data_IF_171253784155
#
_entry.id   IF_171253784155
#
_cell.length_a   1.000
_cell.length_b   1.000
_cell.length_c   1.000
_cell.angle_alpha   90.00
_cell.angle_beta   90.00
_cell.angle_gamma   90.00
#
_symmetry.space_group_name_H-M   'P 1'
#
loop_
_entity.id
_entity.type
_entity.pdbx_description
1 polymer ?
#
# COMPACT_ATOMS: atom_id res chain seq x y z
N UNK A 1 -23.98 -5.62 -2.06
CA UNK A 1 -23.08 -4.98 -3.14
C UNK A 1 -22.93 -4.36 -3.42
N UNK A 2 -21.39 -4.23 -3.54
CA UNK A 2 -20.88 -3.04 -3.57
C UNK A 2 -21.12 -1.79 -4.82
N UNK A 3 -21.65 -0.80 -5.01
CA UNK A 3 -21.32 -0.03 -6.15
C UNK A 3 -20.33 0.32 -6.22
N UNK A 4 -19.26 0.52 -7.22
CA UNK A 4 -17.81 0.71 -7.00
C UNK A 4 -17.55 1.64 -8.36
N UNK A 5 -17.25 2.71 -8.10
CA UNK A 5 -16.35 3.93 -8.77
C UNK A 5 -14.65 3.70 -8.97
N UNK A 6 -14.00 3.81 -10.39
CA UNK A 6 -12.93 4.18 -10.21
C UNK A 6 -12.30 5.30 -10.53
N UNK A 7 -11.28 5.84 -9.87
CA UNK A 7 -10.29 6.82 -10.72
C UNK A 7 -8.96 5.95 -11.08
N UNK A 8 -8.27 6.28 -12.01
CA UNK A 8 -7.22 6.19 -12.76
C UNK A 8 -7.62 4.43 -13.43
N UNK A 9 -6.78 4.08 -14.43
CA UNK A 9 -7.15 3.16 -15.98
C UNK A 9 -6.26 2.59 -16.27
N UNK A 10 -5.45 1.85 -15.00
CA UNK A 10 -3.71 1.85 -15.64
C UNK A 10 -4.09 -0.22 -15.22
N UNK A 11 -3.08 -0.71 -15.38
CA UNK A 11 -3.04 -2.21 -14.93
C UNK A 11 -3.38 -2.33 -13.21
N UNK A 12 -3.12 -2.08 -12.39
CA UNK A 12 -3.39 -2.12 -11.26
C UNK A 12 -4.68 -1.99 -10.70
N UNK A 13 -5.22 -1.10 -11.50
CA UNK A 13 -6.89 -0.99 -12.08
C UNK A 13 -7.60 -1.73 -12.17
N UNK A 14 -7.11 -2.59 -13.05
CA UNK A 14 -7.90 -3.49 -13.54
C UNK A 14 -7.60 -5.03 -13.09
N UNK A 15 -6.75 -5.22 -12.39
CA UNK A 15 -6.61 -6.01 -11.35
C UNK A 15 -7.56 -5.73 -10.58
N UNK A 16 -7.72 -4.50 -9.82
CA UNK A 16 -8.32 -4.31 -8.30
C UNK A 16 -9.86 -4.69 -8.82
N UNK A 17 -9.89 -4.49 -10.08
CA UNK A 17 -11.74 -4.34 -10.73
C UNK A 17 -11.90 -5.92 -10.53
N UNK A 18 -10.76 -6.63 -10.98
CA UNK A 18 -11.17 -8.31 -11.57
C UNK A 18 -11.17 -9.12 -10.04
N UNK A 19 -10.78 -8.67 -9.08
CA UNK A 19 -10.39 -8.81 -7.69
C UNK A 19 -11.66 -9.02 -6.99
N UNK A 20 -11.87 -7.34 -7.45
CA UNK A 20 -13.50 -7.24 -6.28
C UNK A 20 -14.65 -7.75 -7.21
N UNK A 21 -14.73 -8.15 -8.68
CA UNK A 21 -15.52 -8.97 -9.30
C UNK A 21 -15.51 -10.52 -8.78
N UNK A 22 -14.49 -10.96 -8.97
CA UNK A 22 -13.73 -12.32 -8.47
C UNK A 22 -14.68 -12.33 -7.05
N UNK A 23 -14.77 -11.86 -5.81
CA UNK A 23 -15.53 -11.48 -4.56
C UNK A 23 -17.10 -12.13 -4.63
N UNK A 24 -17.66 -11.36 -5.94
CA UNK A 24 -18.83 -11.67 -6.27
C UNK A 24 -20.17 -10.76 -5.10
N UNK A 25 -19.19 -9.26 -4.37
CA UNK A 25 -19.64 -8.27 -3.73
C UNK A 25 -19.35 -7.10 -4.10
N UNK A 26 -18.72 -6.83 -5.31
CA UNK A 26 -18.50 -5.59 -6.24
C UNK A 26 -19.34 -5.59 -7.28
N UNK A 27 -20.07 -4.07 -7.77
CA UNK A 27 -20.04 -4.12 -8.84
C UNK A 27 -19.41 -2.77 -9.98
N UNK A 28 -18.77 -2.82 -10.09
CA UNK A 28 -17.95 -1.54 -11.22
C UNK A 28 -19.38 -0.62 -12.10
N UNK A 29 -19.60 0.14 -11.68
CA UNK A 29 -20.75 1.40 -12.43
C UNK A 29 -20.16 2.23 -12.76
N UNK A 30 -19.16 2.93 -11.97
CA UNK A 30 -18.42 4.58 -13.45
C UNK A 30 -16.83 4.20 -13.14
N UNK A 31 -16.70 5.17 -14.44
CA UNK A 31 -14.92 4.98 -14.46
C UNK A 31 -14.79 6.43 -14.62
N UNK A 32 -14.32 7.35 -13.91
CA UNK A 32 -13.54 8.40 -14.05
C UNK A 32 -11.91 8.29 -15.29
N UNK A 33 -12.17 9.14 -15.78
CA UNK A 33 -10.72 9.29 -16.67
C UNK A 33 -10.85 10.62 -16.88
N UNK A 34 -9.95 11.52 -17.39
CA UNK A 34 -9.82 13.07 -18.27
C UNK A 34 -10.27 12.77 -19.13
N UNK A 35 -10.31 11.58 -20.06
CA UNK A 35 -10.21 11.71 -21.50
C UNK A 35 -11.35 10.06 -21.71
N UNK A 36 -13.11 10.57 -21.54
CA UNK A 36 -13.70 9.85 -22.35
C UNK A 36 -12.73 8.65 -23.03
N UNK A 37 -12.26 8.58 -24.29
CA UNK A 37 -12.04 7.52 -24.78
C UNK A 37 -11.28 6.54 -23.84
N UNK A 38 -10.61 7.17 -22.86
CA UNK A 38 -10.07 6.51 -21.88
C UNK A 38 -10.73 5.61 -20.78
N UNK A 39 -11.91 6.28 -20.19
CA UNK A 39 -12.58 5.88 -19.79
C UNK A 39 -13.96 4.79 -20.43
N UNK A 40 -14.29 4.98 -21.47
CA UNK A 40 -14.68 4.02 -22.35
C UNK A 40 -14.00 3.04 -22.56
N UNK A 41 -12.47 3.08 -22.53
CA UNK A 41 -11.74 1.85 -23.09
C UNK A 41 -11.54 0.41 -21.86
N UNK A 42 -11.36 1.35 -20.88
CA UNK A 42 -11.52 0.61 -19.63
C UNK A 42 -12.51 -0.16 -19.41
N UNK A 43 -14.05 0.34 -19.57
CA UNK A 43 -14.76 -0.11 -18.91
C UNK A 43 -15.52 -1.10 -19.76
N UNK A 44 -15.64 -0.66 -21.01
CA UNK A 44 -16.71 -1.49 -22.31
C UNK A 44 -16.59 -3.12 -21.47
N UNK A 45 -15.06 -3.76 -21.00
CA UNK A 45 -15.44 -5.21 -20.97
C UNK A 45 -16.19 -5.08 -19.48
N UNK A 46 -16.96 -4.21 -18.65
CA UNK A 46 -17.73 -4.88 -17.59
C UNK A 46 -19.03 -4.45 -17.55
N UNK A 47 -18.92 -3.99 -18.86
CA UNK A 47 -21.06 -3.65 -18.83
C UNK A 47 -21.19 -2.75 -18.95
N UNK A 48 -22.54 -2.00 -18.55
CA UNK A 48 -23.17 -0.87 -18.60
C UNK A 48 -22.49 -0.05 -17.32
N UNK A 49 -21.48 0.95 -17.88
CA UNK A 49 -20.55 1.97 -17.05
C UNK A 49 -21.48 3.08 -17.31
N UNK A 50 -21.44 3.44 -16.07
CA UNK A 50 -21.14 5.85 -16.54
C UNK A 50 -20.04 5.86 -16.36
N UNK A 51 -19.40 6.88 -17.54
CA UNK A 51 -18.53 7.34 -18.01
C UNK A 51 -18.04 9.23 -17.64
N UNK A 52 -17.22 9.28 -16.59
CA UNK A 52 -17.10 10.98 -15.98
C UNK A 52 -15.98 11.47 -16.73
N UNK A 53 -16.26 12.85 -17.07
CA UNK A 53 -14.40 13.35 -17.31
C UNK A 53 -14.37 14.63 -15.93
N UNK A 54 -15.13 14.94 -15.23
CA UNK A 54 -14.89 15.83 -14.29
C UNK A 54 -15.42 15.23 -13.22
N UNK A 55 -14.75 15.46 -12.01
CA UNK A 55 -15.08 14.85 -10.60
C UNK A 55 -16.31 15.24 -9.73
N UNK A 56 -16.78 16.29 -10.23
CA UNK A 56 -18.39 16.88 -9.89
C UNK A 56 -18.87 15.64 -10.01
N UNK A 57 -19.34 15.92 -11.43
CA UNK A 57 -20.27 14.68 -12.18
C UNK A 57 -19.97 13.21 -11.65
N UNK A 58 -18.70 13.00 -11.77
CA UNK A 58 -18.45 11.25 -11.46
C UNK A 58 -18.89 10.97 -9.49
N UNK A 59 -18.31 12.02 -8.74
CA UNK A 59 -18.96 11.68 -7.47
C UNK A 59 -20.28 12.13 -6.91
N UNK A 60 -21.01 13.15 -8.22
CA UNK A 60 -22.64 13.03 -8.09
C UNK A 60 -23.32 12.07 -8.30
N UNK A 61 -22.78 10.98 -8.56
CA UNK A 61 -23.54 9.95 -8.87
C UNK A 61 -24.08 8.84 -7.68
N UNK A 62 -25.61 9.31 -7.83
CA UNK A 62 -26.04 8.56 -6.55
C UNK A 62 -26.21 7.15 -5.95
N UNK A 63 -25.93 6.41 -7.06
CA UNK A 63 -25.81 5.08 -7.41
C UNK A 63 -24.38 4.18 -6.53
N UNK A 64 -23.22 5.22 -7.32
CA UNK A 64 -22.13 4.70 -6.65
C UNK A 64 -21.56 5.10 -4.72
N UNK A 65 -20.98 3.98 -4.59
CA UNK A 65 -21.13 3.97 -2.48
C UNK A 65 -20.25 4.00 -2.33
N UNK A 66 -18.90 3.44 -2.90
CA UNK A 66 -17.38 3.27 -3.07
C UNK A 66 -16.47 3.71 -3.81
N UNK A 67 -15.86 4.43 -4.10
CA UNK A 67 -14.81 4.67 -5.01
C UNK A 67 -13.09 4.25 -4.81
N UNK A 68 -12.52 3.54 -5.55
CA UNK A 68 -11.41 3.20 -5.52
C UNK A 68 -10.16 4.07 -6.34
N UNK A 69 -9.24 4.44 -5.78
CA UNK A 69 -8.33 5.74 -6.58
C UNK A 69 -6.90 5.40 -6.67
N UNK A 70 -6.89 4.96 -7.83
CA UNK A 70 -5.07 4.37 -8.41
C UNK A 70 -4.51 5.80 -9.49
N UNK A 71 -5.09 7.37 -9.21
CA UNK A 71 -3.85 7.97 -9.66
C UNK A 71 -2.93 8.21 -9.32
N UNK A 72 -2.16 8.95 -10.14
CA UNK A 72 -0.73 9.44 -9.22
C UNK A 72 -1.10 10.32 -8.13
N UNK A 73 0.42 9.75 -6.75
CA UNK A 73 0.24 9.86 -5.59
C UNK A 73 -0.44 10.80 -5.15
N UNK A 74 0.43 11.71 -5.97
CA UNK A 74 -0.07 13.49 -5.35
C UNK A 74 -1.39 13.95 -5.67
N UNK A 75 -2.26 13.45 -6.39
CA UNK A 75 -3.71 13.61 -6.50
C UNK A 75 -4.71 12.73 -5.62
N UNK A 76 -3.70 11.79 -4.78
CA UNK A 76 -4.85 11.26 -4.27
C UNK A 76 -5.82 12.02 -3.16
N UNK A 77 -5.27 12.43 -2.89
CA UNK A 77 -5.25 13.65 -0.75
C UNK A 77 -6.95 14.42 -1.60
N UNK A 78 -6.62 14.89 -2.63
CA UNK A 78 -7.64 15.67 -3.24
C UNK A 78 -9.06 15.07 -3.89
N UNK A 79 -8.48 14.12 -4.43
CA UNK A 79 -9.78 13.20 -4.92
C UNK A 79 -10.48 12.43 -3.72
N UNK A 80 -9.66 11.72 -2.57
CA UNK A 80 -10.33 11.34 -1.73
C UNK A 80 -11.52 12.15 -1.02
N UNK A 81 -10.59 13.47 -0.83
CA UNK A 81 -11.43 14.64 -0.02
C UNK A 81 -12.86 14.65 -0.30
N UNK A 82 -12.51 14.82 -2.09
CA UNK A 82 -13.92 15.30 -2.42
C UNK A 82 -15.17 13.73 -2.62
N UNK A 83 -14.40 12.70 -2.93
CA UNK A 83 -15.29 11.35 -2.28
C UNK A 83 -15.38 11.21 -1.05
N UNK A 84 -14.99 11.48 0.21
CA UNK A 84 -15.68 11.71 1.39
C UNK A 84 -16.80 12.60 1.48
N UNK A 85 -16.52 13.68 1.11
CA UNK A 85 -17.44 14.91 0.88
C UNK A 85 -18.38 14.74 0.29
N UNK A 86 -18.49 13.81 -1.04
CA UNK A 86 -19.58 13.53 -1.16
C UNK A 86 -20.45 11.65 -0.88
N UNK A 87 -20.31 11.65 0.40
CA UNK A 87 -20.75 10.77 1.02
C UNK A 87 -19.77 9.22 0.56
N UNK A 88 -18.90 9.23 -0.05
CA UNK A 88 -18.47 7.56 -0.52
C UNK A 88 -17.61 7.30 0.28
N UNK A 89 -17.49 5.58 0.42
CA UNK A 89 -16.70 5.02 1.14
C UNK A 89 -15.21 5.68 0.20
N UNK A 90 -13.98 5.41 0.58
CA UNK A 90 -12.56 5.32 -0.41
C UNK A 90 -11.78 4.96 0.02
N UNK A 91 -11.06 3.86 -1.11
CA UNK A 91 -10.13 3.12 -1.19
C UNK A 91 -8.78 3.35 -1.95
N UNK A 92 -7.57 3.74 -1.49
CA UNK A 92 -6.92 4.89 -2.24
C UNK A 92 -5.38 4.06 -2.17
N UNK A 93 -5.20 3.70 -3.17
CA UNK A 93 -3.93 3.10 -3.95
C UNK A 93 -2.71 3.90 -2.84
N UNK A 94 -1.65 2.56 -2.35
CA UNK A 94 -0.39 2.92 -1.35
C UNK A 94 0.50 3.61 -2.78
N UNK A 95 1.19 4.70 -1.65
CA UNK A 95 1.13 5.03 -1.07
C UNK A 95 -0.06 6.26 -0.83
N UNK A 96 -1.18 6.04 0.13
CA UNK A 96 -2.46 6.98 -0.09
C UNK A 96 -2.22 8.42 -0.17
N UNK A 97 -1.20 8.74 0.72
CA UNK A 97 -0.87 10.37 1.06
C UNK A 97 0.29 10.76 0.90
N UNK A 98 0.23 11.67 0.66
CA UNK A 98 2.33 12.24 0.44
C UNK A 98 2.73 12.63 1.52
N UNK A 99 2.04 13.25 2.84
CA UNK A 99 2.43 13.60 4.33
C UNK A 99 1.20 12.48 5.58
N UNK A 100 2.10 13.26 6.63
CA UNK A 100 0.94 13.07 8.07
C UNK A 100 0.12 13.88 8.19
N UNK A 101 -0.35 15.04 7.49
CA UNK A 101 -1.15 16.06 7.46
C UNK A 101 -2.18 15.87 6.77
N UNK A 102 -2.16 15.08 5.35
CA UNK A 102 -3.06 14.55 4.56
C UNK A 102 -3.65 13.70 5.11
N UNK A 103 -2.60 12.74 5.62
CA UNK A 103 -3.22 11.53 6.16
C UNK A 103 -4.74 11.55 7.08
N UNK A 104 -3.65 12.80 8.38
CA UNK A 104 -4.99 13.11 9.17
C UNK A 104 -6.05 14.00 8.92
N UNK A 105 -5.99 14.49 8.19
CA UNK A 105 -7.42 15.53 7.33
C UNK A 105 -8.48 14.57 7.01
N UNK A 106 -7.85 13.36 5.99
CA UNK A 106 -8.74 12.47 5.22
C UNK A 106 -9.31 11.30 6.34
N UNK A 107 -8.55 10.88 7.30
CA UNK A 107 -9.06 10.22 8.67
C UNK A 107 -10.38 11.09 9.37
N UNK A 108 -10.12 12.23 9.79
CA UNK A 108 -10.78 12.93 10.77
C UNK A 108 -12.13 13.28 9.64
N UNK A 109 -11.86 13.78 8.55
CA UNK A 109 -12.95 13.90 7.90
C UNK A 109 -13.86 12.68 7.21
N UNK A 110 -13.35 11.80 7.01
CA UNK A 110 -14.18 10.11 7.03
C UNK A 110 -14.72 9.61 8.53
N UNK A 111 -14.39 9.86 9.21
CA UNK A 111 -15.01 10.17 10.84
C UNK A 111 -16.05 10.85 10.56
N UNK A 112 -16.07 12.47 10.65
CA UNK A 112 -17.26 13.56 10.56
C UNK A 112 -18.14 12.94 9.51
N UNK A 113 -17.87 12.22 7.86
CA UNK A 113 -18.85 12.01 7.22
C UNK A 113 -19.61 10.61 7.37
N UNK A 114 -18.85 9.53 8.42
CA UNK A 114 -19.12 8.86 8.64
C UNK A 114 -19.28 7.35 7.42
N UNK A 115 -18.20 7.78 6.64
CA UNK A 115 -17.73 6.91 5.76
C UNK A 115 -16.02 6.45 6.33
N UNK A 116 -15.86 5.63 5.01
CA UNK A 116 -15.12 4.58 5.40
C UNK A 116 -13.62 4.71 4.24
N UNK A 117 -12.16 4.68 4.84
CA UNK A 117 -11.17 5.33 4.42
C UNK A 117 -10.58 3.81 4.42
N UNK A 118 -10.06 3.82 3.62
CA UNK A 118 -9.14 2.55 3.12
C UNK A 118 -7.81 2.49 2.45
N UNK A 119 -6.56 2.61 2.91
CA UNK A 119 -4.99 2.42 2.14
C UNK A 119 -5.19 1.04 1.63
N UNK A 120 -5.32 0.94 0.35
CA UNK A 120 -4.67 -0.09 -0.28
C UNK A 120 -3.27 -0.60 0.11
N UNK A 121 -2.90 -0.97 0.79
CA UNK A 121 -1.31 -1.74 1.00
C UNK A 121 -1.94 -3.41 1.23
N UNK A 122 -2.05 -3.81 -0.13
CA UNK A 122 -2.12 -5.13 -0.45
C UNK A 122 -1.39 -6.26 0.19
N UNK A 123 -0.31 -6.33 0.51
CA UNK A 123 0.36 -7.34 1.33
C UNK A 123 0.01 -7.75 2.66
N UNK A 124 -0.76 -6.58 3.74
CA UNK A 124 -1.03 -7.05 5.13
C UNK A 124 -2.73 -7.57 5.14
N UNK A 125 -2.82 -7.88 3.54
CA UNK A 125 -4.68 -8.19 3.88
C UNK A 125 -4.52 -10.03 3.38
N UNK A 126 -2.80 -10.03 2.59
CA UNK A 126 -2.80 -11.48 2.65
C UNK A 126 -3.24 -12.64 3.46
N UNK A 127 -3.53 -13.62 3.39
CA UNK A 127 -3.95 -14.79 4.43
C UNK A 127 -1.90 -15.00 5.14
N UNK A 128 -1.04 -14.96 3.72
CA UNK A 128 0.20 -15.39 4.15
C UNK A 128 1.13 -14.39 4.82
N UNK A 129 0.52 -13.23 5.15
CA UNK A 129 0.89 -12.17 5.83
C UNK A 129 0.63 -12.51 7.44
N UNK A 130 -0.84 -13.09 7.50
CA UNK A 130 -1.70 -13.33 8.96
C UNK A 130 -0.72 -14.38 9.22
N UNK A 131 -0.45 -15.42 8.67
CA UNK A 131 0.31 -16.43 8.86
C UNK A 131 1.75 -16.29 9.38
N UNK A 132 2.23 -15.46 9.41
CA UNK A 132 3.50 -15.01 9.35
C UNK A 132 3.05 -14.19 11.38
N UNK A 133 1.89 -13.24 10.68
CA UNK A 133 2.34 -12.33 12.51
C UNK A 133 1.55 -13.27 13.55
N UNK A 134 0.91 -14.83 13.06
CA UNK A 134 0.34 -15.95 13.89
C UNK A 134 1.75 -16.43 14.35
N UNK A 135 2.54 -16.91 13.42
CA UNK A 135 3.56 -17.43 13.61
C UNK A 135 4.66 -16.67 15.01
N UNK A 136 5.44 -15.42 14.63
CA UNK A 136 5.40 -14.71 15.15
C UNK A 136 5.85 -14.89 16.65
N UNK A 137 5.03 -14.63 17.70
CA UNK A 137 4.50 -14.99 18.73
C UNK A 137 5.25 -16.71 19.57
N UNK A 138 5.25 -17.03 18.65
CA UNK A 138 5.67 -18.61 18.90
C UNK A 138 7.08 -19.24 19.28
N UNK A 139 8.12 -18.21 18.91
CA UNK A 139 9.09 -18.40 18.85
C UNK A 139 10.00 -17.77 20.38
N UNK A 140 11.32 -17.49 20.64
CA UNK A 140 11.90 -16.76 21.25
C UNK A 140 12.50 -14.97 20.80
N UNK A 141 13.06 -14.88 21.77
CA UNK A 141 12.93 -12.83 21.35
C UNK A 141 13.35 -12.68 20.09
N UNK A 142 12.95 -11.98 19.19
CA UNK A 142 13.30 -11.04 18.45
C UNK A 142 15.03 -10.57 18.20
N UNK A 143 15.70 -11.01 17.34
CA UNK A 143 16.95 -10.45 17.69
C UNK A 143 17.10 -9.25 16.64
N UNK A 144 16.16 -9.25 15.50
CA UNK A 144 16.39 -8.43 14.60
C UNK A 144 15.32 -8.51 13.47
N UNK A 145 15.56 -8.01 11.93
CA UNK A 145 14.85 -8.91 10.47
C UNK A 145 15.81 -7.53 9.18
N UNK A 146 16.09 -8.24 8.30
CA UNK A 146 16.02 -7.35 7.39
C UNK A 146 15.54 -7.65 6.32
N UNK A 147 14.45 -7.00 5.66
CA UNK A 147 13.57 -6.88 4.37
C UNK A 147 14.45 -6.17 3.50
N UNK A 148 14.09 -6.51 2.08
CA UNK A 148 14.29 -6.47 0.74
C UNK A 148 13.46 -6.40 -0.08
N UNK A 149 12.80 -4.97 -1.09
CA UNK A 149 12.09 -4.95 -2.04
C UNK A 149 13.09 -4.13 -3.36
N UNK A 150 13.14 -4.49 -3.86
CA UNK A 150 14.12 -3.80 -5.20
C UNK A 150 14.07 -4.42 -6.34
N UNK A 151 13.23 -3.95 -7.23
CA UNK A 151 12.74 -3.78 -8.74
C UNK A 151 13.32 -2.88 -9.40
N UNK A 152 14.01 -3.30 -10.53
CA UNK A 152 14.31 -2.53 -12.07
C UNK A 152 12.73 -1.56 -12.35
N UNK A 153 12.85 -0.70 -12.50
CA UNK A 153 11.95 0.09 -13.50
C UNK A 153 11.73 0.05 -14.60
N UNK A 154 11.13 -0.35 -15.71
CA UNK A 154 11.22 0.52 -16.89
C UNK A 154 11.09 1.40 -17.42
N UNK A 155 10.47 2.22 -16.13
CA UNK A 155 10.30 4.12 -16.21
C UNK A 155 12.07 4.46 -16.27
N UNK A 156 13.01 4.44 -15.36
CA UNK A 156 14.32 4.23 -15.14
C UNK A 156 15.14 4.60 -16.22
N UNK A 157 15.20 4.11 -17.02
CA UNK A 157 15.46 4.41 -18.64
C UNK A 157 14.93 5.78 -18.77
N UNK A 158 13.40 6.16 -19.29
CA UNK A 158 13.54 7.79 -19.15
C UNK A 158 13.98 8.97 -18.34
N UNK A 159 14.21 8.45 -16.63
CA UNK A 159 15.47 9.05 -16.21
C UNK A 159 16.82 9.25 -16.66
N UNK A 160 17.24 7.85 -16.83
CA UNK A 160 18.06 8.21 -17.64
C UNK A 160 18.81 8.95 -19.18
N UNK A 161 17.73 9.13 -19.77
CA UNK A 161 17.24 9.91 -20.92
C UNK A 161 17.13 11.53 -20.16
N UNK A 162 16.76 11.42 -19.32
CA UNK A 162 16.51 12.96 -18.95
C UNK A 162 15.05 13.33 -18.63
N UNK A 163 14.15 12.80 -18.84
CA UNK A 163 12.67 12.66 -18.59
C UNK A 163 12.74 12.85 -17.01
N UNK A 164 11.36 13.21 -16.50
CA UNK A 164 11.16 13.03 -15.53
C UNK A 164 9.32 12.56 -14.79
N UNK A 165 9.78 11.03 -15.22
CA UNK A 165 8.30 9.88 -15.15
C UNK A 165 7.56 10.39 -13.93
N UNK A 166 6.01 10.45 -14.03
CA UNK A 166 5.41 10.27 -12.30
C UNK A 166 6.17 9.74 -10.97
N UNK A 167 6.50 8.30 -11.28
CA UNK A 167 6.57 7.81 -10.35
C UNK A 167 8.03 8.01 -10.34
N UNK A 168 8.99 8.71 -10.49
CA UNK A 168 10.74 9.14 -10.31
C UNK A 168 10.50 10.68 -10.13
N UNK A 169 9.20 11.50 -9.99
CA UNK A 169 8.60 12.99 -9.92
C UNK A 169 8.48 13.55 -8.36
N UNK A 170 9.09 14.39 -7.72
CA UNK A 170 8.61 14.95 -6.35
C UNK A 170 7.06 15.39 -6.74
N UNK A 171 6.84 16.18 -7.80
CA UNK A 171 5.77 17.00 -8.28
C UNK A 171 4.48 15.60 -7.86
N UNK A 172 4.80 14.56 -7.95
CA UNK A 172 3.76 12.86 -8.22
C UNK A 172 4.39 12.29 -6.62
N UNK A 173 5.28 12.63 -5.82
CA UNK A 173 4.76 12.44 -4.68
C UNK A 173 5.44 10.22 -4.89
N UNK A 174 6.85 10.67 -5.72
CA UNK A 174 7.23 9.32 -6.43
C UNK A 174 8.83 9.31 -5.78
N UNK A 175 9.43 7.97 -5.67
CA UNK A 175 10.94 7.60 -5.38
C UNK A 175 10.15 5.94 -5.35
N UNK A 176 11.63 5.40 -4.88
CA UNK A 176 11.96 4.17 -4.70
C UNK A 176 11.08 3.64 -3.03
N UNK A 177 11.45 4.55 -1.96
CA UNK A 177 11.17 4.73 -1.26
C UNK A 177 9.17 4.39 -1.02
N UNK A 178 8.47 5.35 -1.17
CA UNK A 178 7.03 5.91 -1.50
C UNK A 178 6.38 4.37 -2.21
N UNK A 179 7.31 4.11 -3.48
CA UNK A 179 6.44 3.07 -4.14
C UNK A 179 6.81 1.30 -3.61
N UNK A 180 8.01 1.07 -3.92
CA UNK A 180 8.62 -0.39 -3.14
C UNK A 180 8.80 -0.04 -1.81
N UNK A 181 9.43 0.85 -1.25
CA UNK A 181 9.84 0.47 0.56
C UNK A 181 8.87 0.39 1.80
N UNK A 182 7.85 1.38 0.93
CA UNK A 182 6.23 1.44 2.14
C UNK A 182 6.11 0.22 2.12
N UNK A 183 6.41 -1.03 1.32
CA UNK A 183 5.84 -2.48 1.50
C UNK A 183 6.45 -3.02 3.05
N UNK A 184 8.00 -3.24 2.44
CA UNK A 184 8.88 -3.69 4.09
C UNK A 184 8.86 -2.64 5.34
N UNK A 185 8.37 -1.45 5.07
CA UNK A 185 7.58 -0.69 6.22
C UNK A 185 6.53 -0.94 6.83
N UNK A 186 5.94 -1.63 5.96
CA UNK A 186 3.94 -2.11 6.48
C UNK A 186 4.44 -3.32 6.75
N UNK A 187 4.96 -3.82 6.50
CA UNK A 187 5.04 -5.35 7.77
C UNK A 187 6.36 -5.27 8.53
N UNK A 188 7.49 -4.26 8.66
CA UNK A 188 7.91 -4.28 10.24
C UNK A 188 6.81 -3.24 10.90
N UNK A 189 6.05 -2.50 10.78
CA UNK A 189 4.86 -1.69 11.28
C UNK A 189 4.06 -2.22 11.97
N UNK A 190 3.46 -3.16 11.23
CA UNK A 190 2.41 -4.00 11.37
C UNK A 190 2.93 -5.49 12.43
N UNK A 191 3.97 -6.27 12.14
CA UNK A 191 4.61 -6.81 12.78
C UNK A 191 5.33 -6.79 14.41
N UNK A 192 6.07 -5.75 14.39
CA UNK A 192 6.84 -5.14 15.52
C UNK A 192 6.28 -4.01 15.91
N UNK A 193 5.35 -2.93 15.65
CA UNK A 193 4.68 -1.86 16.20
C UNK A 193 5.62 -0.75 15.72
N UNK A 194 4.91 0.66 15.71
CA UNK A 194 5.78 1.93 15.48
C UNK A 194 7.46 1.84 15.51
N UNK A 195 8.39 1.75 15.37
CA UNK A 195 9.62 1.89 15.83
C UNK A 195 9.79 3.66 16.37
N UNK A 196 10.62 3.19 17.50
CA UNK A 196 11.44 4.42 18.20
C UNK A 196 12.09 5.63 17.48
N UNK A 197 12.82 5.11 16.26
CA UNK A 197 13.73 5.66 15.65
C UNK A 197 13.64 5.43 13.97
N UNK A 198 14.05 6.25 13.45
CA UNK A 198 14.57 5.55 11.74
C UNK A 198 15.47 6.44 11.32
N UNK A 199 15.85 5.71 10.42
CA UNK A 199 17.27 6.38 9.78
C UNK A 199 17.51 5.91 8.22
N UNK A 200 17.37 6.53 7.40
CA UNK A 200 17.38 6.11 5.88
C UNK A 200 18.56 7.28 5.58
N UNK A 201 19.29 5.70 4.45
CA UNK A 201 20.13 6.54 3.31
C UNK A 201 19.89 6.51 1.93
N UNK A 202 19.67 7.56 1.41
CA UNK A 202 18.77 7.19 -0.02
C UNK A 202 20.42 7.71 -0.95
N UNK A 203 20.01 7.10 -2.15
CA UNK A 203 20.61 7.50 -3.12
C UNK A 203 19.18 8.59 -3.89
N UNK A 204 19.80 9.90 -4.46
CA UNK A 204 18.97 10.60 -5.10
C UNK A 204 19.23 10.39 -6.74
N UNK A 205 17.99 10.42 -7.36
CA UNK A 205 18.32 10.75 -8.60
C UNK A 205 18.63 12.54 -8.96
N UNK A 206 18.66 12.55 -10.29
CA UNK A 206 18.62 13.81 -10.70
C UNK A 206 17.26 14.95 -10.71
N UNK A 207 15.97 13.48 -10.66
CA UNK A 207 14.61 14.25 -10.27
C UNK A 207 14.40 14.79 -8.93
N UNK A 208 15.44 14.46 -8.23
CA UNK A 208 14.97 14.48 -6.60
C UNK A 208 14.40 13.61 -5.28
N UNK A 209 14.06 12.71 -6.42
CA UNK A 209 13.55 11.57 -5.45
C UNK A 209 14.79 10.48 -5.49
N UNK A 210 14.57 9.25 -4.15
CA UNK A 210 15.09 8.79 -4.23
C UNK A 210 15.19 7.17 -5.43
N UNK A 211 16.41 6.73 -5.61
CA UNK A 211 16.19 5.68 -6.40
C UNK A 211 16.57 4.28 -6.41
N UNK A 212 17.06 4.27 -4.84
CA UNK A 212 17.57 3.53 -3.86
C UNK A 212 17.95 3.50 -2.86
N UNK A 213 17.81 3.16 -1.68
CA UNK A 213 18.21 3.36 -0.43
C UNK A 213 18.14 2.18 0.51
N UNK A 214 18.52 2.50 1.67
CA UNK A 214 19.07 1.85 2.72
C UNK A 214 18.28 2.03 4.19
N UNK A 215 17.00 1.59 4.84
CA UNK A 215 16.71 2.01 6.37
C UNK A 215 17.43 1.14 7.01
N UNK A 216 17.01 1.53 8.34
CA UNK A 216 17.16 1.21 9.69
C UNK A 216 16.06 1.70 10.54
N UNK A 217 15.11 0.89 11.18
CA UNK A 217 14.32 0.68 11.71
C UNK A 217 14.42 0.65 13.43
N UNK A 218 14.69 1.55 14.18
CA UNK A 218 15.15 1.03 15.59
C UNK A 218 13.99 1.01 17.17
N UNK A 219 13.61 -0.51 17.17
CA UNK A 219 13.07 -0.96 18.28
C UNK A 219 13.69 -1.11 19.68
N UNK A 220 12.78 -1.19 20.53
CA UNK A 220 13.67 -1.39 21.87
C UNK A 220 14.25 -2.24 21.67
N UNK A 221 14.65 -3.15 21.72
CA UNK A 221 15.34 -4.82 21.57
C UNK A 221 16.36 -4.86 20.45
N UNK A 222 16.14 -4.66 19.78
CA UNK A 222 16.57 -4.86 18.09
C UNK A 222 16.39 -3.67 16.99
N UNK A 223 16.74 -4.08 15.74
CA UNK A 223 16.74 -3.41 14.64
C UNK A 223 16.06 -4.05 13.64
N UNK A 224 15.54 -3.29 12.60
CA UNK A 224 14.83 -3.69 11.45
C UNK A 224 15.83 -2.89 10.35
N UNK A 225 16.40 -3.83 9.35
CA UNK A 225 17.69 -3.24 8.16
C UNK A 225 16.25 -3.52 7.32
N UNK A 226 15.88 -2.21 6.27
CA UNK A 226 14.99 -2.27 5.11
C UNK A 226 16.28 -1.79 3.97
N UNK A 227 16.22 -2.84 2.57
CA UNK A 227 16.62 -2.15 1.23
C UNK A 227 15.41 -2.26 0.62
N UNK A 228 15.66 -1.10 -0.47
CA UNK A 228 14.47 -0.37 -1.22
C UNK A 228 15.23 0.06 -2.53
N UNK A 229 14.58 -0.32 -3.77
CA UNK A 229 14.84 0.28 -4.94
C UNK A 229 14.49 0.32 -6.42
N UNK A 230 14.49 0.70 -7.19
CA UNK A 230 13.81 0.95 -8.55
C UNK A 230 14.56 1.09 -9.40
N UNK A 231 16.17 1.50 -9.34
CA UNK A 231 17.03 1.14 -10.18
C UNK A 231 17.98 -0.02 -10.20
N UNK A 232 17.33 -1.11 -9.89
CA UNK A 232 17.91 -2.01 -9.80
C UNK A 232 17.34 -3.38 -9.30
N UNK A 233 17.61 -4.52 -9.61
CA UNK A 233 16.90 -5.59 -8.87
C UNK A 233 18.04 -5.98 -7.88
N UNK A 234 16.98 -7.43 -6.70
CA UNK A 234 17.84 -7.68 -5.97
C UNK A 234 16.94 -9.02 -5.60
N UNK A 235 17.56 -9.95 -5.43
CA UNK A 235 17.16 -11.36 -5.08
C UNK A 235 17.19 -12.16 -3.85
N UNK A 236 17.35 -10.72 -3.15
CA UNK A 236 17.67 -11.34 -1.83
C UNK A 236 16.37 -11.40 -0.88
N UNK A 237 16.32 -12.29 0.16
CA UNK A 237 15.22 -12.74 0.58
C UNK A 237 15.37 -12.05 1.99
N UNK A 238 13.74 -12.17 2.60
CA UNK A 238 14.05 -11.27 3.84
C UNK A 238 13.21 -11.98 4.94
N UNK A 239 14.18 -11.80 5.84
CA UNK A 239 14.93 -12.86 7.11
C UNK A 239 14.32 -12.02 8.37
N UNK A 240 13.50 -12.78 9.09
CA UNK A 240 12.91 -12.12 10.56
C UNK A 240 14.62 -12.97 11.40
N UNK A 241 15.29 -12.43 12.81
CA UNK A 241 15.96 -13.41 13.58
C UNK A 241 15.34 -13.73 14.99
N UNK A 242 15.73 -14.69 15.50
CA UNK A 242 15.09 -15.35 16.57
C UNK A 242 16.36 -15.39 17.45
N UNK A 243 16.03 -16.18 18.76
CA UNK A 243 17.23 -16.80 19.66
C UNK A 243 17.02 -18.48 19.10
N UNK A 244 16.09 -18.60 18.69
CA UNK A 244 16.07 -20.10 18.30
C UNK A 244 15.89 -20.55 17.18
N UNK A 245 15.78 -19.41 16.27
CA UNK A 245 16.13 -19.71 14.53
C UNK A 245 16.15 -18.35 13.77
N UNK A 246 15.85 -18.72 12.46
CA UNK A 246 15.26 -17.82 11.89
C UNK A 246 14.37 -18.17 10.83
N UNK A 247 13.29 -17.10 10.72
CA UNK A 247 12.17 -16.99 9.92
C UNK A 247 12.98 -16.42 8.46
N UNK A 248 12.76 -17.27 7.12
CA UNK A 248 13.84 -17.18 5.96
C UNK A 248 11.82 -16.59 5.51
N UNK A 249 11.37 -15.52 4.40
CA UNK A 249 10.56 -15.09 3.58
C UNK A 249 10.97 -15.27 2.23
N UNK A 250 11.04 -15.63 0.97
CA UNK A 250 10.84 -14.80 -0.51
C UNK A 250 10.74 -13.26 -0.49
N UNK A 251 9.87 -12.81 -0.01
CA UNK A 251 9.53 -11.23 0.24
C UNK A 251 8.41 -10.81 0.94
N UNK A 252 8.83 -9.95 1.48
CA UNK A 252 7.30 -8.74 2.38
C UNK A 252 6.48 -8.30 1.43
N UNK A 253 6.51 -7.93 0.59
CA UNK A 253 5.13 -7.36 -0.52
C UNK A 253 4.13 -8.69 -1.10
N UNK A 254 5.04 -9.72 -1.22
CA UNK A 254 4.02 -10.95 -1.47
C UNK A 254 4.72 -12.07 -1.16
N UNK A 255 3.73 -12.64 0.29
CA UNK A 255 4.53 -13.83 0.89
C UNK A 255 4.18 -15.46 -0.22
N UNK A 256 4.61 -16.00 -0.73
CA UNK A 256 4.77 -17.07 -1.13
C UNK A 256 5.41 -18.47 -0.82
N UNK A 257 6.23 -18.28 -0.01
CA UNK A 257 7.10 -18.60 0.48
C UNK A 257 7.63 -18.43 1.92
N UNK A 258 7.46 -19.54 2.68
CA UNK A 258 7.80 -19.16 4.12
C UNK A 258 8.62 -20.32 4.47
N UNK A 259 9.34 -20.51 5.42
CA UNK A 259 10.30 -21.54 6.34
C UNK A 259 11.17 -21.23 7.60
N UNK A 260 10.98 -21.62 8.32
CA UNK A 260 11.72 -21.36 9.81
C UNK A 260 12.75 -22.42 10.13
N UNK A 261 13.97 -21.65 9.91
CA UNK A 261 15.44 -22.60 10.35
C UNK A 261 15.46 -23.05 12.33
N UNK A 262 14.96 -23.69 12.10
CA UNK A 262 15.49 -24.65 13.84
C UNK A 262 16.96 -24.60 14.42
N UNK A 263 17.85 -23.61 15.31
CA UNK A 263 18.86 -23.25 15.48
C UNK A 263 19.08 -24.98 16.28
N UNK A 264 18.80 -25.16 16.46
CA UNK A 264 18.82 -25.86 17.73
C UNK A 264 18.88 -27.45 16.71
N UNK A 265 17.32 -27.65 16.14
CA UNK A 265 17.53 -29.55 15.50
C UNK A 265 18.36 -29.16 14.17
N UNK A 266 18.56 -27.83 13.85
CA UNK A 266 19.42 -27.49 12.17
C UNK A 266 18.18 -28.08 11.45
N UNK A 267 16.96 -28.18 11.56
CA UNK A 267 16.23 -28.70 11.04
C UNK A 267 14.94 -27.11 10.39
N UNK A 268 14.76 -27.24 9.14
CA UNK A 268 14.21 -26.08 8.15
C UNK A 268 12.68 -26.58 8.37
N UNK A 269 11.46 -26.12 8.98
CA UNK A 269 10.30 -26.08 8.54
C UNK A 269 9.29 -25.22 7.90
N UNK A 270 8.34 -25.92 7.02
CA UNK A 270 8.26 -24.48 6.01
C UNK A 270 6.75 -24.05 6.46
N UNK A 271 6.40 -23.08 6.93
CA UNK A 271 5.02 -22.72 7.17
C UNK A 271 3.60 -22.80 5.99
N UNK A 272 2.93 -22.67 6.42
CA UNK A 272 1.25 -22.95 5.15
C UNK A 272 0.96 -21.41 4.64
N UNK A 273 2.07 -21.01 3.86
CA UNK A 273 1.98 -19.67 2.83
C UNK A 273 1.80 -20.35 1.35
N UNK A 274 0.76 -19.13 0.31
CA UNK A 274 0.70 -19.82 -0.98
C UNK A 274 0.48 -18.55 -1.68
N UNK A 275 1.08 -18.63 -3.03
CA UNK A 275 0.82 -17.82 -4.05
C UNK A 275 -0.29 -17.71 -4.23
N UNK A 276 -1.09 -16.39 -4.43
CA UNK A 276 -2.19 -16.07 -5.11
C UNK A 276 -2.37 -15.71 -6.75
N UNK A 277 -3.11 -16.07 -7.43
CA UNK A 277 -3.15 -15.91 -8.88
C UNK A 277 -3.83 -14.72 -9.08
N UNK A 278 -4.64 -13.89 -8.50
CA UNK A 278 -4.48 -12.61 -8.35
C UNK A 278 -4.56 -12.17 -6.43
N UNK A 279 -3.34 -11.35 -6.49
CA UNK A 279 -2.88 -10.88 -4.92
C UNK A 279 -3.81 -10.23 -4.54
N UNK A 280 -5.08 -9.04 -5.11
CA UNK A 280 -6.17 -8.16 -4.72
C UNK A 280 -7.52 -8.74 -4.14
N UNK A 281 -7.08 -10.27 -4.68
CA UNK A 281 -8.51 -10.86 -3.97
C UNK A 281 -8.83 -10.51 -2.47
N UNK A 282 -7.76 -11.01 -1.68
CA UNK A 282 -8.13 -11.15 -0.56
C UNK A 282 -8.06 -9.60 0.69
N UNK A 283 -7.44 -8.77 -0.32
CA UNK A 283 -7.55 -6.97 -0.11
C UNK A 283 -9.14 -6.85 -0.40
N UNK A 284 -9.84 -6.82 -1.36
CA UNK A 284 -10.82 -6.69 -2.26
C UNK A 284 -11.90 -7.32 -0.87
N UNK A 285 -11.80 -8.45 -0.64
CA UNK A 285 -12.84 -9.48 0.25
C UNK A 285 -12.82 -8.58 1.80
N UNK A 286 -11.71 -8.32 2.14
CA UNK A 286 -11.54 -7.72 3.46
C UNK A 286 -12.20 -6.85 3.67
N UNK A 287 -11.89 -5.36 2.54
CA UNK A 287 -12.39 -3.93 2.38
C UNK A 287 -14.18 -4.31 2.90
N UNK A 288 -14.30 -5.41 1.70
CA UNK A 288 -16.06 -5.74 1.43
C UNK A 288 -17.03 -6.39 3.02
N UNK A 289 -15.67 -6.90 3.56
CA UNK A 289 -16.02 -7.30 4.91
C UNK A 289 -16.72 -6.33 5.62
N UNK A 290 -15.83 -5.07 5.74
CA UNK A 290 -16.25 -3.77 6.85
C UNK A 290 -17.10 -3.28 6.18
N UNK A 291 -16.95 -3.06 4.98
CA UNK A 291 -18.13 -1.90 4.35
C UNK A 291 -19.65 -2.69 4.64
N UNK A 292 -19.87 -4.05 4.49
CA UNK A 292 -21.07 -4.45 4.43
C UNK A 292 -21.53 -4.68 5.80
N UNK A 293 -20.24 -4.49 6.62
CA UNK A 293 -20.91 -5.07 8.37
C UNK A 293 -20.16 -4.09 8.85
N UNK A 294 -20.33 -2.66 8.81
CA UNK A 294 -19.55 -1.73 9.53
C UNK A 294 -20.16 -1.31 10.70
N UNK A 295 -21.48 -1.85 11.23
CA UNK A 295 -22.06 -1.97 12.46
C UNK A 295 -21.75 -2.81 13.11
N UNK A 296 -20.86 -3.85 12.66
CA UNK A 296 -19.93 -5.63 13.61
C UNK A 296 -19.25 -4.49 14.27
N UNK A 297 -19.18 -4.82 15.57
CA UNK A 297 -17.91 -4.29 16.47
C UNK A 297 -16.55 -4.54 16.13
N UNK A 298 -16.38 -5.98 15.82
CA UNK A 298 -15.42 -6.52 15.58
C UNK A 298 -14.81 -6.24 13.91
N UNK A 299 -15.69 -5.88 13.29
CA UNK A 299 -15.58 -5.07 11.72
C UNK A 299 -14.90 -3.64 12.00
N UNK A 300 -15.34 -2.70 13.13
CA UNK A 300 -15.25 -1.62 13.50
C UNK A 300 -13.43 -1.57 13.68
N UNK A 301 -13.31 -2.87 15.37
CA UNK A 301 -11.90 -2.93 15.57
C UNK A 301 -11.00 -2.79 14.42
N UNK A 302 -10.99 -3.68 13.53
CA UNK A 302 -10.35 -4.21 12.46
C UNK A 302 -9.96 -3.19 11.84
N UNK A 303 -11.07 -2.83 11.35
CA UNK A 303 -11.06 -1.02 10.66
C UNK A 303 -10.33 -0.09 10.81
N UNK A 304 -10.14 0.01 12.63
CA UNK A 304 -9.44 1.29 13.59
C UNK A 304 -7.47 0.90 13.21
N UNK A 305 -7.62 -0.33 13.64
CA UNK A 305 -6.55 -0.87 13.59
C UNK A 305 -5.49 -0.76 12.22
N UNK A 306 -6.41 -0.60 11.09
CA UNK A 306 -6.01 -0.50 9.66
C UNK A 306 -5.60 1.17 9.43
N UNK A 307 -6.51 1.37 9.72
CA UNK A 307 -6.04 3.25 9.85
C UNK A 307 -4.95 3.27 10.49
N UNK A 308 -5.19 3.00 12.08
CA UNK A 308 -3.67 3.18 12.79
C UNK A 308 -2.35 3.00 11.92
N UNK A 309 -2.43 1.49 11.53
CA UNK A 309 -1.24 0.79 10.39
C UNK A 309 -0.83 1.92 9.41
N UNK A 310 -2.03 2.33 8.75
CA UNK A 310 -1.95 3.22 8.16
C UNK A 310 -1.63 4.76 8.32
N UNK A 311 -1.90 5.22 9.25
CA UNK A 311 -1.27 6.28 9.59
C UNK A 311 0.42 6.31 10.23
N UNK A 312 0.88 5.09 11.21
CA UNK A 312 1.85 4.83 11.63
C UNK A 312 2.84 4.79 10.56
N UNK A 313 2.60 4.02 9.29
CA UNK A 313 3.24 3.89 8.36
C UNK A 313 3.55 5.05 7.25
N UNK A 314 2.70 5.71 6.82
CA UNK A 314 2.62 7.27 6.60
C UNK A 314 3.77 7.81 7.08
N UNK A 315 3.56 8.41 8.42
CA UNK A 315 4.40 8.84 9.06
C UNK A 315 5.96 8.26 9.59
N UNK A 316 5.91 7.25 9.48
CA UNK A 316 7.31 6.79 9.72
C UNK A 316 7.73 6.18 8.28
N UNK A 317 7.12 6.57 6.82
CA UNK A 317 7.89 6.58 5.68
C UNK A 317 8.14 8.38 5.17
N UNK A 318 7.71 8.90 5.96
CA UNK A 318 7.78 10.76 5.82
C UNK A 318 9.10 10.90 6.71
N UNK A 319 8.99 10.52 7.72
CA UNK A 319 10.26 11.08 8.73
C UNK A 319 11.65 10.13 8.34
N UNK A 320 11.76 9.13 7.21
CA UNK A 320 12.68 8.25 6.52
C UNK A 320 12.67 9.36 5.42
N UNK A 321 12.03 10.09 4.61
CA UNK A 321 11.94 10.48 3.35
C UNK A 321 12.83 12.14 3.64
N UNK A 322 12.41 13.08 4.84
CA UNK A 322 12.22 14.24 5.48
C UNK A 322 13.74 14.04 5.65
N UNK A 323 14.69 12.44 6.47
CA UNK A 323 16.11 12.42 6.95
C UNK A 323 16.76 12.56 5.53
N UNK A 324 16.22 12.11 4.37
CA UNK A 324 16.99 11.77 2.90
C UNK A 324 17.03 13.32 2.39
N UNK A 325 16.56 14.25 2.65
CA UNK A 325 16.05 15.71 2.14
C UNK A 325 15.35 15.16 0.91
N UNK A 326 14.11 14.29 0.71
CA UNK A 326 13.41 13.76 0.00
C UNK A 326 12.32 14.76 -0.31
N UNK A 327 12.02 16.35 -0.48
CA UNK A 327 11.08 17.06 -0.75
C UNK A 327 9.95 16.50 -1.51
N UNK A 328 8.78 16.66 -1.14
CA UNK A 328 7.30 16.88 -2.39
C UNK A 328 7.29 17.92 -2.47
N UNK A 329 6.29 18.03 -3.39
CA UNK A 329 5.15 19.38 -3.70
C UNK A 329 4.32 19.51 -2.53
N UNK A 330 3.79 18.53 -1.83
CA UNK A 330 2.93 18.31 -0.69
C UNK A 330 3.30 19.06 0.67
N UNK A 331 4.64 18.97 0.68
CA UNK A 331 5.24 19.59 1.85
C UNK A 331 5.53 20.48 1.86
N UNK A 332 5.16 21.46 1.17
CA UNK A 332 5.43 23.29 0.83
C UNK A 332 3.98 23.90 0.57
N UNK A 333 2.88 22.96 0.97
CA UNK A 333 1.58 23.25 1.50
C UNK A 333 0.71 23.87 2.39
#
# INVERSE_FOLDING_TARGET
MIHLGIIGTNWITDQFVQAAHETKRYQLVAVYSRKLATAQRFGEKYGDIEYATDLATFFGLAHMDTVYIASPNSLHFEQAKQGILAGKNVIVEKPAFSTPEEMAEIIDLANQQQVLFFEAARNIHEASFSTVAEFLPTRGAILGANFSYMKYSSRYDAVLAGEEPNIFSPHFSGGALADLGVYPVYAAVAWFGKPQDVHYFARKLPTGVDGIGTAVLRYADFDVTIQTGKIADSELRSEIYFEDGTLDLNAVNAIEEAAFYERQTKQTHPLAVAALDNPMIEEAQNFADIIENKDDPKQGQRYEEWVELARSVNETVSLMRKQADIIFDADKK
#
